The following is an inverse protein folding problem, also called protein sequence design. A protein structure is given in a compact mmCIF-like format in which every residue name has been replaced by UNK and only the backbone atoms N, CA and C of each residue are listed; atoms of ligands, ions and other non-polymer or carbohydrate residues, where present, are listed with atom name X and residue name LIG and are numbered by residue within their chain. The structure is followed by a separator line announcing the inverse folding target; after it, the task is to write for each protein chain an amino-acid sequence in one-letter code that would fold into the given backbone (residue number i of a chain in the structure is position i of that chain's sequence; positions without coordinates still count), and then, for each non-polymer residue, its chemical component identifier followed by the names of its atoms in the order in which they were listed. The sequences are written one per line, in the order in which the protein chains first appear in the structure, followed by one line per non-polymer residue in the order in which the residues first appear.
data_IF_108558746582
#
_entry.id   IF_108558746582
#
_cell.length_a   1.000
_cell.length_b   1.000
_cell.length_c   1.000
_cell.angle_alpha   90.00
_cell.angle_beta   90.00
_cell.angle_gamma   90.00
#
_symmetry.space_group_name_H-M   'P 1'
#
loop_
_entity.id
_entity.type
_entity.pdbx_description
1 polymer ?
#
# COMPACT_ATOMS: atom_id res chain seq x y z
N UNK A 1 0.81 -0.14 -13.36
CA UNK A 1 -0.30 -1.15 -12.78
C UNK A 1 0.47 -2.01 -12.27
N UNK A 2 0.00 -2.76 -11.06
CA UNK A 2 0.18 -4.14 -10.60
C UNK A 2 -0.93 -4.90 -10.86
N UNK A 3 -0.34 -5.64 -11.91
CA UNK A 3 -1.03 -7.32 -11.80
C UNK A 3 -1.57 -8.36 -11.01
N UNK A 4 -2.29 -8.65 -10.64
CA UNK A 4 -2.04 -10.12 -9.70
C UNK A 4 -2.31 -11.21 -10.16
N UNK A 5 -1.21 -12.32 -9.76
CA UNK A 5 -0.90 -13.75 -10.09
C UNK A 5 -1.06 -14.35 -9.20
N UNK A 6 -0.95 -15.87 -9.01
CA UNK A 6 -0.93 -16.47 -8.16
C UNK A 6 0.13 -16.38 -7.18
N UNK A 7 1.68 -16.05 -7.89
CA UNK A 7 2.90 -15.87 -7.63
C UNK A 7 3.36 -14.50 -6.94
N UNK A 8 2.39 -13.81 -6.77
CA UNK A 8 2.61 -12.47 -6.66
C UNK A 8 1.49 -12.18 -5.46
N UNK A 9 0.56 -13.16 -5.00
CA UNK A 9 -0.50 -12.97 -4.28
C UNK A 9 -0.32 -12.15 -2.94
N UNK A 10 0.79 -13.02 -2.37
CA UNK A 10 0.92 -12.21 -0.61
C UNK A 10 1.38 -10.87 -1.14
N UNK A 11 2.15 -10.45 -1.75
CA UNK A 11 1.87 -8.65 -2.10
C UNK A 11 0.76 -8.21 -2.02
N UNK A 12 -0.34 -9.04 -2.44
CA UNK A 12 -1.53 -8.29 -2.53
C UNK A 12 -2.14 -8.15 -1.05
N UNK A 13 -2.11 -9.96 -0.79
CA UNK A 13 -2.56 -9.86 0.96
C UNK A 13 -2.00 -8.93 1.95
N UNK A 14 -0.77 -8.56 1.83
CA UNK A 14 0.39 -7.58 2.86
C UNK A 14 -0.55 -6.14 2.31
N UNK A 15 -0.80 -6.14 1.23
CA UNK A 15 -1.50 -4.62 0.79
C UNK A 15 -2.33 -4.31 1.34
N UNK A 16 -3.23 -5.23 1.28
CA UNK A 16 -4.95 -5.22 1.74
C UNK A 16 -4.69 -5.42 3.44
N UNK A 17 -3.63 -5.78 3.74
CA UNK A 17 -3.73 -5.54 5.66
C UNK A 17 -3.03 -4.74 5.88
N UNK A 18 -2.14 -3.71 4.96
CA UNK A 18 -1.80 -2.69 5.27
C UNK A 18 -2.95 -1.51 5.18
N UNK A 19 -4.02 -1.58 4.05
CA UNK A 19 -4.31 -0.61 3.50
C UNK A 19 -5.42 -0.12 4.92
N UNK A 20 -5.27 -0.27 6.37
CA UNK A 20 -6.19 0.33 7.62
C UNK A 20 -4.70 1.40 7.82
N UNK A 21 -3.74 1.06 7.98
CA UNK A 21 -2.72 2.36 8.06
C UNK A 21 -2.46 3.32 7.27
N UNK A 22 -3.27 3.58 6.83
CA UNK A 22 -2.93 5.30 5.90
C UNK A 22 -2.30 6.21 7.10
N UNK A 23 -1.36 6.77 6.52
CA UNK A 23 -0.74 8.38 6.76
C UNK A 23 -1.77 9.52 6.05
N UNK A 24 -2.40 10.38 6.99
CA UNK A 24 -2.66 11.75 6.80
C UNK A 24 -2.68 12.56 6.56
N UNK A 25 -1.94 13.64 5.75
CA UNK A 25 -1.34 15.46 6.00
C UNK A 25 -1.80 15.40 7.02
N UNK A 26 -1.43 16.58 8.12
CA UNK A 26 -1.52 17.64 8.33
C UNK A 26 -2.11 18.76 8.06
N UNK A 27 -3.21 19.42 8.64
CA UNK A 27 -3.68 20.98 8.08
C UNK A 27 -5.16 20.95 7.76
N UNK A 28 -6.13 21.69 7.21
CA UNK A 28 -7.35 22.24 6.94
C UNK A 28 -7.86 20.95 6.32
N UNK A 29 -7.17 20.83 5.13
CA UNK A 29 -7.58 19.38 4.08
C UNK A 29 -7.10 18.19 4.02
N UNK A 30 -7.54 17.38 5.36
CA UNK A 30 -6.41 15.96 5.61
C UNK A 30 -7.02 15.09 4.09
N UNK A 31 -6.08 14.91 3.52
CA UNK A 31 -5.31 13.63 2.67
C UNK A 31 -4.78 12.68 2.69
N UNK A 32 -5.33 11.32 2.26
CA UNK A 32 -4.06 10.55 2.69
C UNK A 32 -2.86 10.71 1.80
N UNK A 33 -1.62 10.47 2.26
CA UNK A 33 -0.28 10.59 1.76
C UNK A 33 1.44 9.31 1.61
N UNK A 34 0.46 8.03 1.94
CA UNK A 34 0.68 6.81 1.78
C UNK A 34 0.47 6.11 3.30
N UNK A 35 1.41 4.98 3.27
CA UNK A 35 0.94 3.99 4.00
C UNK A 35 2.23 3.89 4.94
N UNK A 36 1.88 3.71 6.27
CA UNK A 36 2.33 3.46 7.11
C UNK A 36 3.61 2.34 6.87
N UNK A 37 4.57 2.48 6.66
CA UNK A 37 5.80 1.23 6.19
C UNK A 37 6.51 0.52 7.36
N UNK A 38 6.34 1.80 8.52
CA UNK A 38 6.85 0.82 9.61
C UNK A 38 6.18 -0.58 10.11
N UNK A 39 4.99 -0.64 9.53
CA UNK A 39 4.22 -2.28 9.80
C UNK A 39 4.32 -3.04 9.20
N UNK A 40 4.99 -3.17 8.07
CA UNK A 40 5.39 -3.81 7.09
C UNK A 40 5.61 -5.09 7.10
N UNK A 41 6.59 -4.97 8.41
CA UNK A 41 7.55 -6.45 9.10
C UNK A 41 6.18 -7.01 9.52
N UNK A 42 5.53 -6.65 10.52
CA UNK A 42 4.47 -7.24 10.89
C UNK A 42 3.46 -8.27 10.11
N UNK A 43 3.50 -7.60 9.16
CA UNK A 43 2.35 -7.94 8.03
C UNK A 43 2.96 -8.99 7.20
N UNK A 44 4.22 -9.14 6.89
CA UNK A 44 4.92 -9.91 6.00
C UNK A 44 5.11 -10.91 6.92
N UNK A 45 5.13 -11.52 8.19
CA UNK A 45 5.42 -12.15 8.74
C UNK A 45 4.40 -12.71 8.94
N UNK A 46 2.92 -11.98 9.29
CA UNK A 46 1.76 -12.87 9.36
C UNK A 46 1.33 -13.42 8.30
N UNK A 47 1.67 -12.59 7.04
CA UNK A 47 1.63 -13.70 5.66
C UNK A 47 2.70 -14.58 5.21
N UNK A 48 3.40 -14.79 6.14
CA UNK A 48 4.60 -15.77 5.83
C UNK A 48 5.38 -15.27 4.53
N UNK A 49 5.97 -14.51 4.26
CA UNK A 49 6.77 -13.82 3.37
C UNK A 49 7.96 -13.97 3.64
N UNK A 50 8.84 -14.79 2.99
CA UNK A 50 10.40 -14.99 3.18
C UNK A 50 10.96 -14.19 3.56
N UNK A 51 12.15 -13.96 3.93
CA UNK A 51 13.00 -12.87 3.77
C UNK A 51 13.61 -12.47 2.82
N UNK A 52 13.58 -13.25 1.58
CA UNK A 52 14.21 -13.38 0.44
C UNK A 52 13.44 -12.51 -0.52
N UNK A 53 12.60 -12.58 -0.46
CA UNK A 53 10.88 -11.78 -0.63
C UNK A 53 10.63 -10.82 -0.78
N UNK A 54 10.49 -10.47 0.89
CA UNK A 54 10.40 -9.02 1.53
C UNK A 54 10.91 -7.92 0.79
N UNK A 55 12.04 -7.57 -0.12
CA UNK A 55 12.44 -6.49 -0.73
C UNK A 55 11.40 -6.24 -1.74
N UNK A 56 10.80 -7.56 -2.72
CA UNK A 56 10.54 -7.59 -3.79
C UNK A 56 8.70 -6.77 -3.86
N UNK A 57 8.49 -7.76 -2.39
CA UNK A 57 6.42 -7.72 -1.36
C UNK A 57 6.70 -5.74 -1.53
N UNK A 58 7.99 -5.27 -0.84
CA UNK A 58 8.26 -4.01 -0.32
C UNK A 58 7.94 -3.04 -2.03
N UNK A 59 8.47 -3.28 -2.64
CA UNK A 59 8.38 -2.79 -3.97
C UNK A 59 6.88 -2.89 -4.39
N UNK A 60 6.51 -3.90 -4.34
CA UNK A 60 4.88 -4.08 -5.20
C UNK A 60 3.85 -3.30 -4.29
N UNK A 61 4.07 -3.15 -2.99
CA UNK A 61 2.90 -2.34 -2.22
C UNK A 61 3.31 -1.12 -2.49
N UNK A 62 4.32 -0.56 -2.65
CA UNK A 62 4.72 1.22 -3.29
C UNK A 62 3.95 1.23 -4.19
N UNK A 63 4.06 0.55 -5.43
CA UNK A 63 3.66 0.36 -6.55
C UNK A 63 2.35 0.29 -6.43
N UNK A 64 1.57 -0.26 -5.55
CA UNK A 64 0.01 -0.26 -5.40
C UNK A 64 -1.00 0.87 -4.46
N UNK A 65 -0.01 1.76 -3.53
CA UNK A 65 0.60 2.87 -2.90
C UNK A 65 0.19 3.73 -3.79
N UNK A 66 0.99 4.02 -4.58
CA UNK A 66 1.16 5.47 -5.82
C UNK A 66 -0.44 5.35 -6.69
N UNK A 67 -0.77 3.81 -6.74
CA UNK A 67 -1.61 3.90 -7.83
C UNK A 67 -2.86 4.37 -7.10
N UNK A 68 -3.28 3.82 -5.57
CA UNK A 68 -4.20 4.23 -4.86
C UNK A 68 -3.76 5.99 -4.65
N UNK A 69 -3.40 6.36 -3.99
CA UNK A 69 -2.86 7.49 -4.00
C UNK A 69 -3.29 8.49 -5.61
N UNK A 70 -3.01 7.93 -6.65
CA UNK A 70 -3.33 8.55 -7.65
C UNK A 70 -4.88 9.01 -8.31
N UNK A 71 -5.68 7.39 -7.76
CA UNK A 71 -7.34 7.62 -7.66
C UNK A 71 -7.72 8.52 -7.06
N UNK A 72 -7.18 8.67 -5.54
CA UNK A 72 -7.85 9.69 -4.69
C UNK A 72 -7.79 10.81 -4.90
N UNK A 73 -5.99 11.41 -5.37
CA UNK A 73 -6.27 12.68 -6.00
C UNK A 73 -6.81 12.96 -7.03
N UNK A 74 -7.26 12.04 -8.29
CA UNK A 74 -7.79 12.39 -9.45
C UNK A 74 -9.67 12.74 -8.51
N UNK A 75 -9.97 11.65 -7.74
CA UNK A 75 -11.23 11.63 -7.49
C UNK A 75 -11.40 13.11 -6.43
N UNK A 76 -10.24 13.69 -5.72
CA UNK A 76 -10.44 14.87 -4.80
C UNK A 76 -10.65 16.26 -5.68
N UNK A 77 -9.86 15.93 -6.96
CA UNK A 77 -9.66 17.01 -8.35
C UNK A 77 -11.05 17.09 -8.70
N UNK A 78 -11.96 15.95 -9.35
CA UNK A 78 -13.26 15.87 -9.81
C UNK A 78 -14.51 16.68 -8.97
N UNK A 79 -14.10 16.42 -7.54
CA UNK A 79 -15.47 17.08 -6.41
C UNK A 79 -14.90 18.74 -6.20
N UNK A 80 -13.83 19.29 -6.78
CA UNK A 80 -13.68 21.24 -6.72
C UNK A 80 -13.81 21.43 -8.34
#
# INVERSE_FOLDING_TARGET
MFEVYPENGKTLKVFLSMSTQWLYTGGMESHRCGLNHAVFLLHADSHGVPRKQRPAVLAGIVTMEHAALDVWAKAHAARK
#
